data_IF_320215234177
#
_entry.id   IF_320215234177
#
_cell.length_a   1.000
_cell.length_b   1.000
_cell.length_c   1.000
_cell.angle_alpha   90.00
_cell.angle_beta   90.00
_cell.angle_gamma   90.00
#
_symmetry.space_group_name_H-M   'P 1'
#
loop_
_entity.id
_entity.type
_entity.pdbx_description
1 polymer ?
#
# COMPACT_ATOMS: atom_id res chain seq x y z
N UNK A 1 0.41 -25.11 15.31
CA UNK A 1 0.93 -23.80 14.06
C UNK A 1 -0.54 -23.44 13.26
N UNK A 2 -1.26 -24.56 13.21
CA UNK A 2 -2.88 -24.09 12.47
C UNK A 2 -2.88 -22.72 14.07
N UNK A 3 -3.71 -21.50 13.34
CA UNK A 3 -4.31 -20.40 13.87
C UNK A 3 -3.54 -19.17 14.80
N UNK A 4 -2.28 -19.33 13.30
CA UNK A 4 -1.26 -18.30 13.28
C UNK A 4 -1.06 -17.65 11.83
N UNK A 5 -1.41 -15.92 11.79
CA UNK A 5 -0.61 -15.64 10.68
C UNK A 5 0.33 -15.49 9.64
N UNK A 6 1.28 -16.58 10.49
CA UNK A 6 2.07 -17.28 9.85
C UNK A 6 2.55 -18.65 9.08
N UNK A 7 0.85 -19.46 8.45
CA UNK A 7 0.44 -20.64 8.65
C UNK A 7 1.01 -20.84 6.90
N UNK A 8 1.81 -22.22 6.58
CA UNK A 8 1.62 -22.93 5.46
C UNK A 8 1.55 -24.32 5.46
N UNK A 9 0.24 -24.54 4.71
CA UNK A 9 -0.53 -25.79 4.45
C UNK A 9 -0.10 -26.47 3.66
N UNK A 10 -0.05 -27.35 3.02
CA UNK A 10 0.09 -28.77 2.06
C UNK A 10 -0.61 -29.81 1.92
N UNK A 11 -1.38 -30.26 0.99
CA UNK A 11 -2.45 -31.47 0.90
C UNK A 11 -1.19 -31.70 -0.23
N UNK A 12 -1.40 -32.98 -0.74
CA UNK A 12 -0.77 -33.95 -1.90
C UNK A 12 -1.34 -35.08 -1.67
N UNK A 13 -1.67 -35.46 -2.89
CA UNK A 13 -2.33 -36.72 -3.15
C UNK A 13 -2.45 -37.01 -5.02
N UNK A 14 -1.86 -38.36 -5.01
CA UNK A 14 -1.37 -38.77 -6.34
C UNK A 14 -1.17 -40.42 -6.49
N UNK A 15 -0.51 -40.73 -7.75
CA UNK A 15 0.38 -41.81 -8.30
C UNK A 15 1.68 -41.33 -8.19
N UNK A 16 3.09 -41.96 -7.55
CA UNK A 16 4.13 -41.69 -7.68
C UNK A 16 4.75 -41.94 -9.42
N UNK A 17 5.30 -41.23 -9.97
CA UNK A 17 5.92 -40.69 -11.07
C UNK A 17 4.71 -40.96 -12.05
N UNK A 18 3.54 -40.66 -11.97
CA UNK A 18 2.22 -40.70 -12.85
C UNK A 18 1.65 -39.26 -13.06
N UNK A 19 0.92 -39.20 -11.48
CA UNK A 19 0.34 -38.19 -11.83
C UNK A 19 0.41 -37.70 -10.07
N UNK A 20 0.31 -36.36 -9.77
CA UNK A 20 0.37 -35.80 -8.78
C UNK A 20 -0.60 -34.38 -8.19
N UNK A 21 -1.06 -34.14 -7.11
CA UNK A 21 -2.16 -32.85 -7.53
C UNK A 21 -1.66 -32.59 -6.18
N UNK A 22 -1.17 -30.96 -6.00
CA UNK A 22 -0.78 -30.82 -4.51
C UNK A 22 -1.22 -29.65 -4.43
N UNK A 23 -2.26 -29.33 -3.40
CA UNK A 23 -2.91 -28.04 -3.08
C UNK A 23 -2.16 -27.21 -1.73
N UNK A 24 -1.92 -25.87 -2.06
CA UNK A 24 -1.01 -25.17 -0.80
C UNK A 24 -1.75 -24.21 -0.47
N UNK A 25 -1.80 -23.95 0.59
CA UNK A 25 -2.22 -21.94 1.02
C UNK A 25 -1.29 -21.68 2.33
N UNK A 26 -0.52 -20.77 1.82
CA UNK A 26 0.56 -19.91 2.65
C UNK A 26 0.16 -18.63 2.89
N UNK A 27 0.44 -18.10 3.90
CA UNK A 27 -0.16 -17.09 4.78
C UNK A 27 1.36 -16.31 5.39
N UNK A 28 1.54 -15.23 4.50
CA UNK A 28 2.96 -14.05 4.84
C UNK A 28 2.55 -12.91 5.21
N UNK A 29 2.67 -12.94 6.79
CA UNK A 29 2.45 -11.27 7.27
C UNK A 29 3.94 -10.69 6.87
N UNK A 30 3.81 -9.11 6.41
CA UNK A 30 5.10 -8.49 6.62
C UNK A 30 4.57 -7.21 7.94
N UNK A 31 4.91 -7.32 9.15
CA UNK A 31 4.55 -5.83 9.99
C UNK A 31 6.26 -5.18 9.28
N UNK A 32 5.72 -4.21 9.26
CA UNK A 32 6.39 -2.82 9.33
C UNK A 32 6.39 -1.63 10.69
N UNK A 33 5.49 -1.60 11.16
CA UNK A 33 5.34 -0.48 12.47
C UNK A 33 3.91 -1.22 13.13
N UNK A 34 4.22 -0.82 14.55
CA UNK A 34 3.32 -1.10 15.41
C UNK A 34 3.42 0.32 16.49
N UNK A 35 4.05 0.97 16.06
CA UNK A 35 3.99 2.57 17.11
C UNK A 35 3.96 3.69 16.02
N UNK A 36 3.28 3.43 14.66
CA UNK A 36 3.16 4.70 13.52
C UNK A 36 1.61 4.83 14.23
N UNK A 37 1.65 6.42 13.81
CA UNK A 37 1.01 7.32 14.24
C UNK A 37 0.27 8.38 13.10
N UNK A 38 -1.08 8.42 12.94
CA UNK A 38 -1.38 9.42 11.63
C UNK A 38 -2.42 10.64 12.13
N UNK A 39 -2.55 11.64 11.86
CA UNK A 39 -4.14 12.37 12.16
C UNK A 39 -5.18 12.27 11.16
N UNK A 40 -5.01 11.33 10.22
CA UNK A 40 -5.38 10.55 8.43
C UNK A 40 -6.49 9.83 9.58
N UNK A 41 -7.97 9.91 9.21
CA UNK A 41 -8.81 8.67 9.13
C UNK A 41 -9.35 8.19 7.91
N UNK A 42 -8.95 6.58 7.58
CA UNK A 42 -9.34 6.36 6.61
C UNK A 42 -11.11 6.41 6.73
N UNK A 43 -12.11 6.20 5.72
CA UNK A 43 -12.96 6.34 5.24
C UNK A 43 -13.51 5.36 4.32
N UNK A 44 -12.75 4.34 3.82
CA UNK A 44 -12.47 3.70 3.03
C UNK A 44 -12.55 3.75 1.55
N UNK A 45 -12.04 3.10 1.11
CA UNK A 45 -11.82 3.10 -0.16
C UNK A 45 -10.56 4.35 -1.07
N UNK A 46 -9.86 4.25 -0.19
CA UNK A 46 -8.77 5.07 -0.27
C UNK A 46 -8.95 6.83 -0.18
N UNK A 47 -10.01 6.84 0.38
CA UNK A 47 -9.64 8.31 0.98
C UNK A 47 -9.75 8.68 2.65
N UNK A 48 -8.45 9.49 2.76
CA UNK A 48 -7.72 10.17 3.91
C UNK A 48 -8.84 11.32 4.36
N UNK A 49 -9.04 11.23 5.38
CA UNK A 49 -10.16 12.43 5.94
C UNK A 49 -9.48 13.04 7.27
N UNK A 50 -9.67 14.28 7.68
CA UNK A 50 -9.27 14.67 8.97
C UNK A 50 -10.16 15.21 9.96
N UNK A 51 -10.03 14.86 11.34
CA UNK A 51 -11.38 15.34 12.29
C UNK A 51 -11.31 16.86 12.21
N UNK A 52 -10.62 17.70 11.96
CA UNK A 52 -10.69 19.20 11.81
C UNK A 52 -9.32 19.57 11.19
N UNK A 53 -9.26 20.78 10.79
CA UNK A 53 -7.87 21.91 9.96
C UNK A 53 -6.98 21.97 11.23
N UNK A 54 -5.87 22.77 11.26
CA UNK A 54 -4.69 22.49 11.73
C UNK A 54 -4.87 24.18 12.35
N UNK A 55 -5.49 24.68 13.43
CA UNK A 55 -5.54 25.95 13.76
C UNK A 55 -4.12 27.08 13.79
N UNK A 56 -3.55 27.15 12.21
CA UNK A 56 -2.19 27.85 12.00
C UNK A 56 -2.99 29.78 12.12
N UNK A 57 -2.20 30.18 13.59
CA UNK A 57 -2.33 31.48 13.64
C UNK A 57 -2.21 32.59 12.15
N UNK A 58 -1.41 32.01 11.47
CA UNK A 58 -0.67 32.74 10.72
C UNK A 58 -0.50 32.05 9.46
N UNK A 59 -0.72 32.51 8.23
CA UNK A 59 -0.68 31.97 6.95
C UNK A 59 0.68 32.37 6.10
N UNK A 60 1.35 33.57 6.36
CA UNK A 60 2.11 33.96 6.05
C UNK A 60 3.59 33.67 6.15
N UNK A 61 4.07 32.56 4.49
CA UNK A 61 5.44 31.74 4.37
C UNK A 61 6.70 32.86 4.05
N UNK A 62 6.90 34.23 4.26
CA UNK A 62 7.54 35.05 3.77
C UNK A 62 7.38 35.85 4.79
N UNK A 63 7.72 35.83 6.45
CA UNK A 63 7.52 36.80 7.25
C UNK A 63 9.09 37.82 6.97
N UNK A 64 8.60 39.24 6.79
CA UNK A 64 9.79 40.27 7.35
C UNK A 64 10.46 39.79 8.46
N UNK A 65 11.20 40.68 8.25
CA UNK A 65 12.32 40.26 10.04
C UNK A 65 11.56 41.11 11.11
N UNK A 66 10.55 41.46 10.89
CA UNK A 66 10.01 42.05 12.05
C UNK A 66 8.64 40.74 13.02
N UNK A 67 8.05 40.12 11.36
CA UNK A 67 7.27 39.42 12.12
C UNK A 67 8.24 37.51 12.25
N UNK A 68 9.30 37.87 11.62
CA UNK A 68 10.07 36.58 12.33
C UNK A 68 10.87 36.71 13.51
N UNK A 69 11.21 37.68 13.53
CA UNK A 69 11.44 38.41 15.22
C UNK A 69 10.39 38.31 15.85
N UNK A 70 9.44 38.51 15.77
CA UNK A 70 8.07 38.47 16.88
C UNK A 70 7.70 37.09 16.81
N UNK A 71 8.57 36.06 16.15
CA UNK A 71 8.51 34.80 16.66
C UNK A 71 7.07 34.07 15.84
N UNK A 72 6.60 33.94 14.78
CA UNK A 72 5.55 34.17 13.76
C UNK A 72 5.73 32.26 13.82
N UNK A 73 6.62 32.31 13.10
CA UNK A 73 7.38 30.90 12.74
C UNK A 73 7.00 29.36 13.95
N UNK A 74 7.80 29.92 14.81
CA UNK A 74 7.35 29.67 16.11
C UNK A 74 6.39 29.14 16.39
N UNK A 75 5.26 29.84 16.60
CA UNK A 75 3.82 30.07 16.55
C UNK A 75 2.92 29.07 15.66
N UNK A 76 3.32 29.16 14.71
CA UNK A 76 3.01 27.96 14.16
C UNK A 76 3.48 26.72 13.93
N UNK A 77 4.42 26.41 14.58
CA UNK A 77 5.20 25.24 15.33
C UNK A 77 4.18 24.58 16.46
N UNK A 78 4.19 25.90 17.15
CA UNK A 78 3.54 25.42 18.73
C UNK A 78 1.91 24.87 18.13
N UNK A 79 1.11 25.47 17.00
CA UNK A 79 -0.19 25.35 16.99
C UNK A 79 -0.25 24.15 16.58
N UNK A 80 0.67 23.94 15.26
CA UNK A 80 0.65 22.27 14.38
C UNK A 80 0.87 21.48 15.88
N UNK A 81 1.96 21.20 16.42
CA UNK A 81 2.59 20.48 17.04
C UNK A 81 1.09 20.20 18.46
N UNK A 82 0.74 21.37 18.83
CA UNK A 82 -0.10 20.89 20.00
C UNK A 82 -1.37 20.28 18.87
N UNK A 83 -2.01 20.79 18.13
CA UNK A 83 -3.12 20.49 17.01
C UNK A 83 -2.76 18.42 16.67
N UNK A 84 -1.72 18.18 16.20
CA UNK A 84 -1.03 17.06 16.25
C UNK A 84 -1.21 15.95 17.38
N UNK A 85 -1.09 16.61 18.76
CA UNK A 85 -0.75 16.07 19.95
C UNK A 85 -2.20 15.61 20.00
N UNK A 86 -3.64 16.52 19.61
CA UNK A 86 -4.56 15.86 19.67
C UNK A 86 -5.66 15.09 18.58
N UNK A 87 -4.64 14.93 17.41
CA UNK A 87 -5.33 14.30 16.57
C UNK A 87 -4.54 12.77 16.08
N UNK A 88 -3.45 12.98 16.85
CA UNK A 88 -2.26 11.86 16.20
C UNK A 88 -3.35 10.09 17.19
N UNK A 89 -3.86 9.71 16.43
CA UNK A 89 -4.16 7.62 16.78
C UNK A 89 -2.89 6.95 16.05
N UNK A 90 -2.71 5.98 16.98
CA UNK A 90 -1.76 4.58 16.53
C UNK A 90 -2.68 4.02 15.38
N UNK A 91 -1.77 3.55 14.44
CA UNK A 91 -2.07 2.69 13.43
C UNK A 91 -1.05 1.81 13.02
N UNK A 92 -1.71 0.70 12.87
CA UNK A 92 -0.51 -0.39 12.51
C UNK A 92 0.27 -0.75 10.63
N UNK A 93 1.08 -0.59 10.69
CA UNK A 93 1.63 -0.54 9.16
C UNK A 93 2.22 -2.15 9.00
N UNK A 94 1.45 -2.61 7.94
CA UNK A 94 1.95 -4.12 7.66
C UNK A 94 0.75 -4.43 6.60
N UNK A 95 1.33 -5.77 6.21
CA UNK A 95 0.50 -6.39 5.18
C UNK A 95 0.69 -7.84 5.44
N UNK A 96 -0.58 -8.39 5.53
CA UNK A 96 -0.85 -9.45 4.95
C UNK A 96 -0.86 -10.39 3.60
N UNK A 97 -0.26 -11.81 3.16
CA UNK A 97 -0.17 -11.93 1.78
C UNK A 97 -1.13 -13.99 2.28
N UNK A 98 -2.25 -13.58 1.24
CA UNK A 98 -2.57 -14.97 1.63
C UNK A 98 -2.90 -15.65 -0.25
N UNK A 99 -2.12 -16.61 -0.33
CA UNK A 99 -2.16 -17.47 -1.36
C UNK A 99 -2.36 -18.87 -1.40
N UNK A 100 -3.43 -18.98 -2.03
CA UNK A 100 -4.13 -20.39 -2.00
C UNK A 100 -3.82 -20.82 -3.68
N UNK A 101 -2.92 -22.14 -3.83
CA UNK A 101 -2.84 -22.79 -5.24
C UNK A 101 -3.09 -24.39 -4.81
N UNK A 102 -3.68 -24.45 -6.38
CA UNK A 102 -3.33 -25.91 -6.71
C UNK A 102 -2.40 -26.21 -8.12
N UNK A 103 -1.77 -26.84 -8.30
CA UNK A 103 -1.25 -27.79 -8.66
C UNK A 103 -1.12 -29.43 -9.47
N UNK A 104 -1.42 -29.18 -10.81
CA UNK A 104 -1.79 -30.84 -11.21
C UNK A 104 -0.22 -31.17 -11.96
N UNK A 105 0.34 -32.30 -11.87
CA UNK A 105 0.93 -32.81 -12.29
C UNK A 105 0.85 -33.81 -13.36
N UNK A 106 1.68 -34.55 -14.52
CA UNK A 106 0.82 -35.50 -15.20
C UNK A 106 2.53 -35.90 -15.73
N UNK A 107 2.87 -37.29 -15.62
CA UNK A 107 3.55 -38.00 -16.65
C UNK A 107 3.00 -39.30 -17.32
N UNK A 108 2.45 -38.56 -18.04
CA UNK A 108 1.61 -40.19 -19.07
C UNK A 108 2.99 -41.24 -19.83
N UNK A 109 4.07 -40.54 -20.34
CA UNK A 109 5.06 -41.55 -20.58
C UNK A 109 6.45 -40.93 -19.94
N UNK A 110 7.43 -41.23 -19.95
CA UNK A 110 8.54 -41.31 -18.92
C UNK A 110 9.25 -39.77 -19.93
N UNK A 111 9.07 -39.49 -20.81
CA UNK A 111 9.50 -38.84 -21.79
C UNK A 111 9.04 -37.17 -21.36
N UNK A 112 7.75 -37.56 -20.93
CA UNK A 112 6.71 -36.16 -20.83
C UNK A 112 6.60 -35.96 -19.74
N UNK A 113 6.58 -34.53 -19.65
CA UNK A 113 5.81 -33.98 -17.93
C UNK A 113 4.98 -33.03 -18.45
N UNK A 114 3.68 -32.62 -17.99
CA UNK A 114 3.25 -31.53 -18.19
C UNK A 114 2.88 -30.93 -16.26
N UNK A 115 2.37 -29.71 -16.31
CA UNK A 115 2.07 -28.94 -14.99
C UNK A 115 1.05 -28.00 -15.71
N UNK A 116 0.06 -28.01 -14.69
CA UNK A 116 -0.57 -27.16 -14.54
C UNK A 116 -0.88 -26.55 -13.13
N UNK A 117 -0.75 -25.08 -12.90
CA UNK A 117 -0.90 -23.95 -11.85
C UNK A 117 -2.38 -23.36 -11.93
N UNK A 118 -2.63 -23.71 -11.01
CA UNK A 118 -3.74 -22.25 -10.97
C UNK A 118 -3.18 -21.64 -8.89
N UNK A 119 -3.11 -20.37 -8.80
CA UNK A 119 -3.34 -19.67 -7.92
C UNK A 119 -4.26 -18.22 -7.89
N UNK A 120 -4.77 -17.90 -6.77
CA UNK A 120 -5.19 -17.28 -5.95
C UNK A 120 -4.74 -16.26 -5.08
N UNK A 121 -4.49 -14.86 -5.22
CA UNK A 121 -3.31 -14.54 -4.18
C UNK A 121 -3.56 -12.77 -3.59
N UNK A 122 -4.24 -13.00 -2.94
CA UNK A 122 -4.45 -11.67 -1.83
C UNK A 122 -3.42 -11.52 -1.13
N UNK A 123 -3.61 -9.54 -1.28
CA UNK A 123 -2.83 -8.93 -0.40
C UNK A 123 -3.29 -7.41 0.19
N UNK A 124 -3.54 -7.73 1.66
CA UNK A 124 -4.47 -6.56 2.25
C UNK A 124 -3.21 -6.08 3.53
N UNK A 125 -4.39 -4.93 4.17
CA UNK A 125 -2.85 -4.51 5.22
C UNK A 125 -3.01 -2.40 4.61
N UNK A 126 -1.51 -2.49 5.44
CA UNK A 126 -1.37 -1.15 4.60
C UNK A 126 0.16 -0.48 4.71
N UNK A 127 0.03 0.57 4.24
CA UNK A 127 1.92 0.75 4.04
C UNK A 127 1.78 2.25 4.26
N UNK A 128 3.21 2.89 3.79
CA UNK A 128 3.72 4.32 4.20
C UNK A 128 4.01 4.70 2.98
N UNK A 129 2.91 5.75 2.66
CA UNK A 129 3.56 6.24 1.55
C UNK A 129 3.58 7.82 1.53
N UNK A 130 3.51 8.85 0.60
CA UNK A 130 3.90 10.19 0.82
C UNK A 130 2.74 11.27 -0.26
N UNK A 131 1.89 12.06 0.59
CA UNK A 131 1.26 12.79 -0.36
C UNK A 131 1.90 14.41 -0.63
N UNK A 132 1.72 15.23 -1.58
CA UNK A 132 2.06 16.59 -1.08
C UNK A 132 0.42 16.95 -0.44
N UNK A 133 0.92 18.49 0.07
CA UNK A 133 0.08 19.12 1.11
C UNK A 133 0.13 20.57 0.87
N UNK A 134 1.27 20.88 0.22
CA UNK A 134 1.59 22.18 -0.61
C UNK A 134 0.98 22.47 -1.85
N UNK A 135 1.02 23.76 -2.97
CA UNK A 135 0.90 24.22 -4.03
C UNK A 135 1.72 24.10 -5.22
N UNK A 136 3.13 24.82 -5.08
CA UNK A 136 4.14 25.17 -5.73
C UNK A 136 5.45 25.28 -5.39
N UNK A 137 6.62 25.20 -5.44
CA UNK A 137 7.88 26.31 -5.37
C UNK A 137 7.44 27.11 -4.87
N UNK A 138 8.24 28.02 -3.83
CA UNK A 138 8.63 27.18 -2.45
C UNK A 138 7.72 26.19 -1.72
N UNK A 139 6.81 26.63 -1.66
CA UNK A 139 5.91 25.73 -0.48
C UNK A 139 5.81 24.25 -1.00
N UNK A 140 6.73 23.44 -1.18
CA UNK A 140 6.80 22.08 -1.24
C UNK A 140 6.64 21.16 0.08
N UNK A 141 5.60 21.03 0.59
CA UNK A 141 5.25 20.66 1.51
C UNK A 141 4.61 18.98 1.88
N UNK A 142 4.51 18.11 2.04
CA UNK A 142 4.30 16.61 2.32
C UNK A 142 3.83 16.20 3.47
N UNK A 143 2.84 15.09 2.88
CA UNK A 143 2.56 14.48 4.30
C UNK A 143 2.78 12.97 4.26
N UNK A 144 3.52 12.47 5.32
CA UNK A 144 3.17 11.06 5.47
C UNK A 144 1.66 10.63 5.61
N UNK A 145 1.48 9.55 4.47
CA UNK A 145 0.38 9.14 4.85
C UNK A 145 0.03 7.50 5.24
N UNK A 146 -0.99 7.06 5.68
CA UNK A 146 -0.91 5.35 5.60
C UNK A 146 -1.88 5.16 3.95
N UNK A 147 -1.43 4.39 3.33
CA UNK A 147 -1.46 3.74 2.07
C UNK A 147 -2.32 2.57 2.00
N UNK A 148 -4.02 2.28 1.87
CA UNK A 148 -4.65 1.07 2.21
C UNK A 148 -4.21 0.28 0.99
N UNK A 149 -3.53 -1.03 1.31
CA UNK A 149 -3.80 -2.03 0.27
C UNK A 149 -4.83 -2.58 0.03
N UNK A 150 -4.94 -3.34 -0.72
CA UNK A 150 -6.23 -4.42 -1.34
C UNK A 150 -5.43 -4.81 -2.39
N UNK A 151 -4.83 -6.24 -2.57
CA UNK A 151 -4.33 -6.17 -4.21
C UNK A 151 -5.22 -7.79 -4.45
N UNK A 152 -5.37 -8.24 -5.61
CA UNK A 152 -6.16 -9.61 -5.96
C UNK A 152 -4.95 -10.26 -7.15
N UNK A 153 -4.51 -10.91 -6.89
CA UNK A 153 -3.45 -11.65 -8.30
C UNK A 153 -3.94 -12.87 -8.44
N UNK A 154 -4.34 -12.95 -9.92
CA UNK A 154 -4.82 -14.65 -10.18
C UNK A 154 -3.82 -15.33 -11.56
N UNK A 155 -3.45 -16.52 -11.12
CA UNK A 155 -2.18 -16.91 -11.89
C UNK A 155 -2.75 -18.18 -12.59
N UNK A 156 -2.42 -18.50 -13.91
CA UNK A 156 -3.07 -19.46 -14.79
C UNK A 156 -1.60 -20.15 -15.62
N UNK A 157 -0.53 -20.98 -15.04
CA UNK A 157 0.58 -21.60 -15.51
C UNK A 157 0.72 -22.99 -15.74
N UNK A 158 0.71 -23.19 -17.55
CA UNK A 158 1.14 -24.20 -18.16
C UNK A 158 2.51 -24.52 -18.23
N UNK A 159 2.98 -25.57 -18.21
CA UNK A 159 4.18 -26.23 -18.30
C UNK A 159 4.31 -27.60 -19.09
N UNK A 160 4.97 -27.80 -20.01
CA UNK A 160 5.32 -29.08 -20.76
C UNK A 160 6.88 -29.23 -21.34
N UNK A 161 7.26 -30.59 -20.94
CA UNK A 161 8.08 -31.01 -20.95
C UNK A 161 8.64 -31.84 -21.76
N UNK A 162 9.65 -32.22 -22.57
CA UNK A 162 9.91 -33.43 -23.05
C UNK A 162 11.82 -33.57 -23.30
N UNK A 163 11.21 -34.59 -22.55
CA UNK A 163 13.06 -35.09 -22.17
C UNK A 163 13.53 -36.44 -23.02
N UNK A 164 14.89 -36.64 -23.73
CA UNK A 164 15.17 -37.31 -24.05
C UNK A 164 16.63 -37.86 -23.61
N UNK A 165 17.77 -38.58 -23.88
CA UNK A 165 18.47 -38.90 -23.75
C UNK A 165 19.72 -37.92 -24.04
N UNK A 166 19.00 -37.61 -25.35
CA UNK A 166 20.20 -36.33 -26.34
C UNK A 166 19.69 -35.04 -26.63
N UNK A 167 18.44 -35.06 -26.20
CA UNK A 167 18.04 -33.78 -26.31
C UNK A 167 16.59 -33.35 -25.23
N UNK A 168 16.72 -32.29 -24.65
CA UNK A 168 15.38 -31.31 -23.38
C UNK A 168 14.63 -30.26 -24.86
N UNK A 169 13.79 -30.06 -24.24
CA UNK A 169 12.61 -29.02 -24.57
C UNK A 169 11.93 -28.68 -23.82
N UNK A 170 11.20 -27.61 -23.31
CA UNK A 170 10.67 -26.42 -22.23
C UNK A 170 9.79 -25.77 -22.66
N UNK A 171 8.17 -25.79 -22.93
CA UNK A 171 7.33 -24.77 -22.97
C UNK A 171 6.64 -24.40 -21.77
N UNK A 172 6.79 -23.22 -21.45
CA UNK A 172 5.83 -22.61 -20.35
C UNK A 172 4.65 -21.19 -21.00
N UNK A 173 3.90 -21.11 -20.42
CA UNK A 173 2.75 -20.09 -20.42
C UNK A 173 2.10 -19.83 -19.12
N UNK A 174 1.95 -18.05 -18.92
CA UNK A 174 1.57 -17.69 -17.87
C UNK A 174 0.50 -16.31 -18.21
N UNK A 175 -0.60 -16.75 -17.40
CA UNK A 175 -1.66 -16.11 -17.56
C UNK A 175 -1.56 -15.21 -16.29
N UNK A 176 -1.55 -13.81 -16.21
CA UNK A 176 -1.53 -13.11 -14.25
C UNK A 176 -2.03 -12.12 -14.72
N UNK A 177 -3.32 -12.23 -14.37
CA UNK A 177 -4.08 -10.82 -14.04
C UNK A 177 -3.93 -10.26 -12.53
N UNK A 178 -3.58 -8.91 -12.89
CA UNK A 178 -3.54 -8.13 -11.19
C UNK A 178 -4.65 -7.06 -11.23
N UNK A 179 -5.24 -6.85 -9.83
CA UNK A 179 -6.60 -5.80 -9.54
C UNK A 179 -5.76 -5.58 -8.49
N UNK A 180 -6.16 -4.21 -8.56
CA UNK A 180 -6.08 -2.98 -7.17
C UNK A 180 -7.27 -2.59 -7.09
N UNK A 181 -7.84 -3.41 -5.99
CA UNK A 181 -9.48 -2.67 -5.17
C UNK A 181 -9.45 -0.98 -4.83
N UNK A 182 -8.16 -0.43 -4.32
CA UNK A 182 -7.97 1.06 -4.27
C UNK A 182 -7.31 1.68 -5.62
N UNK A 183 -7.95 1.79 -6.38
CA UNK A 183 -7.08 2.75 -7.40
C UNK A 183 -6.90 3.98 -7.22
N UNK A 184 -7.13 4.56 -6.05
CA UNK A 184 -6.84 5.75 -6.17
C UNK A 184 -6.88 6.10 -4.84
N UNK A 185 -5.97 6.76 -4.23
CA UNK A 185 -5.51 7.35 -2.70
C UNK A 185 -5.68 8.64 -2.78
N UNK A 186 -6.68 9.31 -2.09
CA UNK A 186 -7.42 10.84 -2.07
C UNK A 186 -6.78 11.11 -0.30
N UNK A 187 -6.40 11.96 0.14
CA UNK A 187 -6.51 12.91 1.14
C UNK A 187 -6.78 14.00 1.52
N UNK A 188 -7.40 14.68 2.53
CA UNK A 188 -7.29 16.08 2.94
C UNK A 188 -6.34 16.32 3.53
N UNK A 189 -6.07 18.50 3.41
CA UNK A 189 -5.35 18.94 3.59
C UNK A 189 -5.56 19.60 4.96
N UNK A 190 -4.30 19.12 5.92
CA UNK A 190 -4.55 19.38 7.13
C UNK A 190 -4.84 21.13 7.26
N UNK A 191 -4.22 21.94 6.85
CA UNK A 191 -4.31 23.50 6.11
C UNK A 191 -4.93 23.72 5.72
N UNK A 192 -6.25 23.01 5.29
CA UNK A 192 -7.15 23.92 4.43
C UNK A 192 -8.58 23.22 5.16
N UNK A 193 -9.41 24.22 5.81
CA UNK A 193 -10.58 24.18 6.40
C UNK A 193 -11.32 23.74 4.71
N UNK A 194 -12.50 22.68 4.46
CA UNK A 194 -13.02 22.49 3.47
C UNK A 194 -14.53 24.34 3.31
N UNK A 195 -13.23 24.95 3.01
CA UNK A 195 -14.81 25.59 2.95
C UNK A 195 -15.54 26.39 2.39
N UNK A 196 -15.45 25.83 0.49
CA UNK A 196 -15.99 26.11 -0.40
C UNK A 196 -16.10 25.04 -1.88
N UNK A 197 -15.95 23.86 -1.57
CA UNK A 197 -15.32 22.59 -1.76
C UNK A 197 -14.25 22.82 -3.11
N UNK A 198 -13.22 23.83 -2.65
CA UNK A 198 -12.32 23.84 -3.42
C UNK A 198 -10.72 23.31 -2.78
N UNK A 199 -10.63 22.91 -1.83
CA UNK A 199 -9.74 22.50 -1.00
C UNK A 199 -8.34 22.86 -0.90
N UNK A 200 -8.50 24.04 -1.57
CA UNK A 200 -7.10 24.59 -1.05
C UNK A 200 -7.03 25.70 -0.21
N UNK A 201 -6.54 26.26 0.50
CA UNK A 201 -6.36 27.62 1.48
C UNK A 201 -5.07 28.84 0.43
N UNK A 202 -5.55 30.06 0.87
CA UNK A 202 -4.99 31.28 0.37
C UNK A 202 -3.77 31.88 1.68
N UNK A 203 -2.36 30.86 1.01
CA UNK A 203 -1.26 31.78 1.60
C UNK A 203 -0.68 32.77 0.98
N UNK A 204 -0.64 33.69 1.79
CA UNK A 204 -0.27 34.78 1.50
C UNK A 204 1.71 34.91 1.16
N UNK A 205 1.94 34.85 -0.26
CA UNK A 205 3.32 35.21 -0.35
C UNK A 205 3.59 36.47 -0.49
N UNK A 206 2.94 37.90 -0.16
CA UNK A 206 2.93 38.60 -0.82
C UNK A 206 4.38 39.20 -0.80
N UNK A 207 4.97 39.05 -1.80
CA UNK A 207 6.17 39.86 -2.87
C UNK A 207 5.20 40.81 -3.81
N UNK A 208 5.07 41.91 -3.72
CA UNK A 208 5.01 43.63 -4.39
C UNK A 208 6.08 43.18 -5.30
N UNK A 209 6.05 42.75 -5.94
CA UNK A 209 7.72 42.93 -7.49
C UNK A 209 6.82 44.55 -7.74
N UNK A 210 7.78 45.60 -7.27
CA UNK A 210 7.59 47.21 -8.03
C UNK A 210 8.46 46.53 -9.21
#
# INVERSE_FOLDING_TARGET
>A
NLLRDDQSIRFGFGNYGRWNVVIDRNEIPHNLSNKARTPYIDQGNGLLTLPSASPIPNTNLAPTAAQAAAGMLTDNDAATATWLATTLHGVDLGTQRDKTGATLSLTPHRDFKFRLSLSDERKDGSNLTYGPIGDRPPRTLNAQLVEPIDYKTQEVKFEAEYNRPTYQALFTYLLSGFENEIDTLRWQNPYVADVDGSGYDIWNASHRIA
#
